data_IF_594546913521
#
_entry.id   IF_594546913521
#
_cell.length_a   1.000
_cell.length_b   1.000
_cell.length_c   1.000
_cell.angle_alpha   90.00
_cell.angle_beta   90.00
_cell.angle_gamma   90.00
#
_symmetry.space_group_name_H-M   'P 1'
#
loop_
_entity.id
_entity.type
_entity.pdbx_description
1 polymer ?
#
# COMPACT_ATOMS: atom_id res chain seq x y z
N UNK A 1 -5.72 -7.13 -35.66
CA UNK A 1 -5.98 -6.79 -34.01
C UNK A 1 -7.24 -6.14 -33.71
N UNK A 2 -7.24 -5.56 -32.80
CA UNK A 2 -8.52 -4.77 -32.44
C UNK A 2 -8.89 -3.33 -32.92
N UNK A 3 -9.59 -2.73 -32.86
CA UNK A 3 -10.37 -1.57 -33.23
C UNK A 3 -10.31 -0.55 -32.71
N UNK A 4 -10.78 -1.12 -31.42
CA UNK A 4 -11.32 0.30 -30.26
C UNK A 4 -11.39 0.28 -28.76
N UNK A 5 -11.10 0.56 -27.73
CA UNK A 5 -10.54 0.77 -26.49
C UNK A 5 -11.56 -0.51 -25.96
N UNK A 6 -13.07 -0.70 -26.45
CA UNK A 6 -14.26 -1.46 -25.36
C UNK A 6 -13.92 -2.47 -26.24
N UNK A 7 -13.52 -3.00 -27.60
CA UNK A 7 -12.78 -3.65 -27.82
C UNK A 7 -11.47 -5.22 -27.51
N UNK A 8 -10.76 -3.91 -27.02
CA UNK A 8 -9.74 -4.24 -25.78
C UNK A 8 -10.15 -5.00 -24.14
N UNK A 9 -10.92 -4.28 -23.51
CA UNK A 9 -11.79 -4.45 -22.68
C UNK A 9 -12.63 -5.66 -22.62
N UNK A 10 -13.44 -5.80 -23.72
CA UNK A 10 -14.02 -7.38 -23.96
C UNK A 10 -12.98 -8.71 -24.64
N UNK A 11 -11.47 -8.47 -24.27
CA UNK A 11 -10.92 -9.77 -24.68
C UNK A 11 -11.14 -10.51 -23.51
N UNK A 12 -11.27 -12.01 -23.51
CA UNK A 12 -10.94 -12.62 -22.52
C UNK A 12 -9.39 -12.72 -21.96
N UNK A 13 -8.53 -12.11 -22.66
CA UNK A 13 -7.38 -12.13 -22.09
C UNK A 13 -6.60 -10.84 -22.15
N UNK A 14 -5.80 -10.59 -21.11
CA UNK A 14 -4.79 -9.41 -21.54
C UNK A 14 -3.90 -9.58 -22.95
N UNK A 15 -4.34 -8.32 -23.30
CA UNK A 15 -3.29 -8.05 -24.72
C UNK A 15 -1.96 -7.73 -24.52
N UNK A 16 -1.58 -6.89 -23.17
CA UNK A 16 -0.32 -6.53 -22.88
C UNK A 16 0.11 -7.70 -22.16
N UNK A 17 0.82 -8.79 -22.66
CA UNK A 17 1.58 -9.82 -22.26
C UNK A 17 3.26 -10.14 -22.57
N UNK A 18 3.81 -10.70 -21.84
CA UNK A 18 5.43 -11.04 -22.08
C UNK A 18 5.47 -12.60 -23.15
N UNK A 19 6.37 -12.30 -24.22
CA UNK A 19 6.70 -13.67 -24.89
C UNK A 19 6.78 -14.41 -24.01
N UNK A 20 6.68 -16.17 -24.36
CA UNK A 20 6.88 -16.90 -23.27
C UNK A 20 8.52 -16.74 -22.66
N UNK A 21 9.41 -16.61 -23.44
CA UNK A 21 10.64 -16.48 -23.24
C UNK A 21 11.33 -15.52 -22.30
N UNK A 22 10.62 -14.58 -22.74
CA UNK A 22 10.70 -13.40 -21.33
C UNK A 22 9.55 -13.41 -20.09
N UNK A 23 8.84 -14.25 -20.33
CA UNK A 23 8.09 -14.40 -19.17
C UNK A 23 8.51 -15.37 -18.47
N UNK A 24 9.23 -16.59 -18.57
CA UNK A 24 10.48 -17.61 -17.97
C UNK A 24 11.35 -16.79 -17.60
N UNK A 25 12.71 -15.68 -18.37
CA UNK A 25 13.12 -15.20 -17.61
C UNK A 25 13.14 -14.19 -16.40
N UNK A 26 11.24 -13.37 -16.35
CA UNK A 26 11.25 -12.45 -15.90
C UNK A 26 10.58 -13.89 -14.40
N UNK A 27 10.35 -14.39 -14.53
CA UNK A 27 9.86 -15.78 -13.23
C UNK A 27 10.76 -15.72 -12.71
N UNK A 28 12.55 -16.15 -13.30
CA UNK A 28 13.49 -16.61 -12.87
C UNK A 28 14.26 -15.45 -11.92
N UNK A 29 14.23 -14.28 -12.76
CA UNK A 29 14.59 -13.19 -11.94
C UNK A 29 13.95 -12.83 -10.47
N UNK A 30 12.42 -13.01 -10.65
CA UNK A 30 11.73 -12.60 -9.33
C UNK A 30 12.04 -13.97 -8.52
N UNK A 31 12.01 -14.57 -8.84
CA UNK A 31 12.69 -16.21 -7.92
C UNK A 31 14.03 -15.85 -7.10
N UNK A 32 14.99 -14.93 -8.80
CA UNK A 32 16.49 -14.84 -7.38
C UNK A 32 16.23 -13.19 -6.68
N UNK A 33 15.37 -12.54 -6.93
CA UNK A 33 15.02 -11.36 -6.13
C UNK A 33 14.51 -11.89 -4.88
N UNK A 34 13.85 -12.19 -4.89
CA UNK A 34 13.04 -12.60 -3.39
C UNK A 34 13.68 -13.52 -2.62
N UNK A 35 14.82 -14.69 -2.96
CA UNK A 35 15.56 -15.27 -2.26
C UNK A 35 16.54 -14.44 -1.66
N UNK A 36 17.36 -13.04 -2.52
CA UNK A 36 18.44 -12.95 -2.55
C UNK A 36 18.18 -11.36 -1.54
N UNK A 37 16.99 -10.88 -2.01
CA UNK A 37 16.72 -9.49 -1.80
C UNK A 37 15.70 -9.23 -0.65
N UNK A 38 14.58 -9.50 -1.11
CA UNK A 38 13.12 -9.34 -0.52
C UNK A 38 12.99 -9.93 1.14
N UNK A 39 13.64 -10.85 1.03
CA UNK A 39 13.45 -12.01 2.72
C UNK A 39 14.95 -11.76 3.04
N UNK A 40 15.92 -10.61 2.96
CA UNK A 40 16.94 -10.36 3.44
C UNK A 40 16.71 -9.66 5.05
N UNK A 41 17.51 -10.17 5.95
CA UNK A 41 16.82 -9.96 7.48
C UNK A 41 16.44 -8.41 7.55
N UNK A 42 17.68 -7.42 6.67
CA UNK A 42 17.59 -6.32 6.87
C UNK A 42 16.35 -5.53 6.42
N UNK A 43 16.02 -6.46 5.34
CA UNK A 43 15.10 -5.50 4.74
C UNK A 43 13.15 -5.97 5.42
N UNK A 44 13.34 -6.87 5.89
CA UNK A 44 12.01 -7.68 6.75
C UNK A 44 12.29 -6.70 8.07
N UNK A 45 13.29 -6.06 8.48
CA UNK A 45 13.50 -5.79 9.96
C UNK A 45 12.86 -4.35 9.45
N UNK A 46 13.08 -3.24 8.53
CA UNK A 46 12.80 -2.43 8.31
C UNK A 46 11.07 -2.67 7.67
N UNK A 47 11.12 -3.48 7.21
CA UNK A 47 9.04 -3.72 6.73
C UNK A 47 8.67 -4.40 8.26
N UNK A 48 8.86 -4.70 9.04
CA UNK A 48 8.52 -5.08 10.46
C UNK A 48 8.38 -3.88 11.02
N UNK A 49 9.16 -2.87 11.40
CA UNK A 49 8.92 -1.36 11.87
C UNK A 49 7.68 -0.59 11.34
N UNK A 50 8.05 -0.44 10.01
CA UNK A 50 6.78 -0.27 9.67
C UNK A 50 5.41 -0.16 9.38
N UNK A 51 5.16 -1.53 9.40
CA UNK A 51 3.89 -2.29 10.07
C UNK A 51 3.70 -2.31 11.52
N UNK A 52 4.00 -2.13 12.41
CA UNK A 52 4.07 -1.91 13.66
C UNK A 52 4.04 0.14 14.23
N UNK A 53 4.35 0.72 13.13
CA UNK A 53 4.15 2.28 13.09
C UNK A 53 2.71 2.57 12.45
N UNK A 54 2.72 2.04 11.18
CA UNK A 54 1.48 1.84 10.67
C UNK A 54 0.28 1.58 11.71
N UNK A 55 0.27 0.44 12.46
CA UNK A 55 -0.48 -0.31 13.15
C UNK A 55 -0.82 0.54 14.10
N UNK A 56 -0.02 1.42 14.89
CA UNK A 56 -0.34 2.10 16.12
C UNK A 56 -0.82 3.60 15.42
N UNK A 57 -0.38 3.87 14.53
CA UNK A 57 -1.15 5.29 14.19
C UNK A 57 -2.40 4.91 13.86
N UNK A 58 -2.84 3.67 12.92
CA UNK A 58 -3.99 3.32 12.83
C UNK A 58 -4.97 3.12 14.62
N UNK A 59 -4.61 2.59 14.85
CA UNK A 59 -5.26 2.03 16.48
C UNK A 59 -5.51 3.63 16.89
N UNK A 60 -4.80 4.52 17.08
CA UNK A 60 -4.96 6.08 17.63
C UNK A 60 -6.22 6.83 16.80
N UNK A 61 -6.02 6.82 15.59
CA UNK A 61 -7.13 7.29 14.57
C UNK A 61 -8.20 6.51 15.12
N UNK A 62 -8.77 5.38 15.63
CA UNK A 62 -9.79 4.68 15.61
C UNK A 62 -10.36 5.29 17.11
N UNK A 63 -9.10 5.46 17.77
CA UNK A 63 -9.78 5.99 19.52
C UNK A 63 -9.77 6.95 19.77
N UNK A 64 -8.92 8.04 18.19
CA UNK A 64 -9.36 9.85 18.42
C UNK A 64 -9.99 9.60 17.29
N UNK A 65 -10.74 9.88 16.39
CA UNK A 65 -10.70 10.34 15.12
C UNK A 65 -10.34 11.84 14.48
N UNK A 66 -10.51 12.47 15.45
CA UNK A 66 -10.29 13.83 14.99
C UNK A 66 -9.01 14.35 15.18
N UNK A 67 -7.98 13.69 15.46
CA UNK A 67 -6.56 13.80 14.80
C UNK A 67 -6.57 13.52 13.25
N UNK A 68 -7.25 12.88 12.72
CA UNK A 68 -7.40 12.77 11.25
C UNK A 68 -7.35 14.26 10.72
N UNK A 69 -7.52 15.07 11.21
CA UNK A 69 -8.12 16.68 11.16
C UNK A 69 -9.49 17.06 9.97
N UNK A 70 -10.16 17.71 10.18
CA UNK A 70 -11.48 17.99 9.31
C UNK A 70 -12.19 17.28 7.87
N UNK A 71 -11.29 17.42 7.11
CA UNK A 71 -11.18 17.24 5.91
C UNK A 71 -11.38 15.37 6.05
N UNK A 72 -10.28 14.62 7.17
CA UNK A 72 -10.33 13.97 6.73
C UNK A 72 -11.70 13.08 7.82
N UNK A 73 -12.38 13.52 9.01
CA UNK A 73 -13.12 13.12 9.55
C UNK A 73 -14.38 13.28 9.10
N UNK A 74 -14.50 14.76 8.23
CA UNK A 74 -15.78 14.76 7.35
C UNK A 74 -16.25 13.77 6.52
N UNK A 75 -15.24 12.76 6.30
CA UNK A 75 -15.58 11.36 5.17
C UNK A 75 -15.87 10.14 5.97
N UNK A 76 -15.85 10.26 7.49
CA UNK A 76 -16.10 9.13 8.54
C UNK A 76 -17.91 9.06 8.28
N UNK A 77 -18.81 10.27 8.17
CA UNK A 77 -20.44 9.55 8.07
C UNK A 77 -20.21 8.85 6.61
N UNK A 78 -19.66 8.92 5.28
CA UNK A 78 -20.49 8.44 4.12
C UNK A 78 -19.52 7.10 3.99
N UNK A 79 -18.50 7.26 4.51
CA UNK A 79 -17.31 6.07 4.07
C UNK A 79 -17.22 5.05 4.99
N UNK A 80 -17.67 5.88 6.78
CA UNK A 80 -17.53 4.88 7.76
C UNK A 80 -16.16 5.05 8.16
N UNK A 81 -15.70 4.91 9.25
CA UNK A 81 -14.65 5.26 9.88
C UNK A 81 -12.93 4.67 9.79
N UNK A 82 -13.50 3.03 9.74
CA UNK A 82 -12.35 2.23 9.02
C UNK A 82 -11.39 2.14 7.75
N UNK A 83 -12.64 2.58 6.57
CA UNK A 83 -12.12 3.38 5.30
C UNK A 83 -11.50 4.47 5.56
N UNK A 84 -11.91 5.68 6.13
CA UNK A 84 -11.75 7.21 6.05
C UNK A 84 -9.90 6.91 6.55
N UNK A 85 -9.68 6.36 8.12
CA UNK A 85 -8.58 5.94 8.28
C UNK A 85 -7.58 5.01 7.82
N UNK A 86 -8.20 3.72 6.92
CA UNK A 86 -7.61 2.86 6.14
C UNK A 86 -6.84 4.12 4.57
N UNK A 87 -7.82 4.69 4.06
CA UNK A 87 -7.22 5.82 2.99
C UNK A 87 -6.60 7.04 3.28
N UNK A 88 -6.59 7.61 4.83
CA UNK A 88 -5.89 8.51 5.35
C UNK A 88 -4.05 8.24 5.42
N UNK A 89 -3.78 6.75 6.10
CA UNK A 89 -2.69 6.62 6.07
C UNK A 89 -2.08 5.76 4.63
N UNK A 90 -2.77 5.54 3.76
CA UNK A 90 -2.74 5.30 2.18
C UNK A 90 -1.86 6.08 1.26
N UNK A 91 -2.32 7.66 1.91
CA UNK A 91 -2.07 8.98 1.40
C UNK A 91 -0.76 9.54 2.15
N UNK A 92 -0.23 8.98 3.31
CA UNK A 92 0.97 8.98 4.03
C UNK A 92 2.13 8.99 3.46
N UNK A 93 3.48 9.85 3.48
CA UNK A 93 4.75 9.45 2.77
C UNK A 93 5.19 8.63 3.59
N UNK A 94 5.95 7.73 3.80
CA UNK A 94 6.85 7.29 4.82
C UNK A 94 7.45 8.40 6.18
N UNK A 95 8.25 9.42 5.77
CA UNK A 95 8.54 10.14 6.10
C UNK A 95 7.12 11.14 7.39
N UNK A 96 5.97 11.24 6.68
CA UNK A 96 4.99 11.70 7.27
C UNK A 96 4.48 11.03 8.41
N UNK A 97 4.34 9.53 7.93
CA UNK A 97 4.33 8.56 8.68
C UNK A 97 5.00 8.34 9.78
N UNK A 98 6.73 8.69 9.68
CA UNK A 98 7.78 8.63 11.29
C UNK A 98 7.03 9.36 11.94
N UNK A 99 6.91 10.50 11.53
CA UNK A 99 6.45 11.67 12.35
C UNK A 99 5.13 11.72 12.86
N UNK A 100 4.27 11.27 12.02
CA UNK A 100 2.94 11.15 13.23
C UNK A 100 2.99 9.86 13.76
N UNK A 101 3.69 8.68 13.62
CA UNK A 101 3.91 7.91 14.74
C UNK A 101 5.14 8.87 15.94
N UNK A 102 5.91 9.41 15.17
CA UNK A 102 7.04 9.79 16.70
C UNK A 102 5.98 10.62 17.74
N UNK A 103 4.77 11.97 16.81
CA UNK A 103 4.17 12.40 17.90
C UNK A 103 3.23 11.71 18.98
N UNK A 104 2.78 10.82 18.28
CA UNK A 104 1.91 9.65 18.85
C UNK A 104 2.65 8.65 20.41
N UNK A 105 3.75 8.48 20.10
CA UNK A 105 4.22 7.26 21.24
C UNK A 105 5.54 8.62 21.83
N UNK A 106 5.66 9.64 21.48
CA UNK A 106 6.06 10.71 22.93
C UNK A 106 5.07 11.70 23.29
N UNK A 107 3.92 11.80 23.62
CA UNK A 107 2.92 11.50 24.49
C UNK A 107 2.67 10.81 25.85
#
# INVERSE_FOLDING_TARGET
GVQSADAVRGQPAPLICYSDDLLRANRALRKFLYQNVYYHPRVAGVNRRACEMLRKVFETYLLDPDRLGDTATKRIEPEGLYRTVCDYLAGMTDRYLMEEYARIVHM
#
